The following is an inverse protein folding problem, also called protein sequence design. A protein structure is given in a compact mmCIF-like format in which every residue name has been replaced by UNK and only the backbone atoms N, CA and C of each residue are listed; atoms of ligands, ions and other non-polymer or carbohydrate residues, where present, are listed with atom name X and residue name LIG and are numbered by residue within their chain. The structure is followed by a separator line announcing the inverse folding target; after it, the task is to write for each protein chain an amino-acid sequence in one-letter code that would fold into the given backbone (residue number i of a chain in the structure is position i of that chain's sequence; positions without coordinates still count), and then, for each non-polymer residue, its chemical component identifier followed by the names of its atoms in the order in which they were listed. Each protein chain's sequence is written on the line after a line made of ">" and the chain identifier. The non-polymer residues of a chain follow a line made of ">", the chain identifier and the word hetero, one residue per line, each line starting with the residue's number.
data_IF_100492806728
#
_entry.id   IF_100492806728
#
_cell.length_a   1.000
_cell.length_b   1.000
_cell.length_c   1.000
_cell.angle_alpha   90.00
_cell.angle_beta   90.00
_cell.angle_gamma   90.00
#
_symmetry.space_group_name_H-M   'P 1'
#
loop_
_entity.id
_entity.type
_entity.pdbx_description
1 polymer ?
#
# COMPACT_ATOMS: atom_id res chain seq x y z
N UNK A 1 45.94 2.55 -1.09
CA UNK A 1 44.88 2.65 -0.14
C UNK A 1 43.77 2.98 -0.93
N UNK A 2 43.16 1.65 -1.71
CA UNK A 2 41.80 1.95 -2.21
C UNK A 2 40.71 1.01 -2.23
N UNK A 3 41.25 -0.20 -0.90
CA UNK A 3 39.80 -0.94 -0.61
C UNK A 3 38.91 -0.54 -0.08
N UNK A 4 39.13 0.11 1.12
CA UNK A 4 37.50 0.75 1.12
C UNK A 4 36.77 1.18 0.44
N UNK A 5 37.16 2.19 -0.30
CA UNK A 5 36.20 3.29 -1.00
C UNK A 5 35.16 1.92 -1.91
N UNK A 6 36.39 0.82 -2.67
CA UNK A 6 35.53 0.46 -3.40
C UNK A 6 34.57 -0.48 -2.84
N UNK A 7 34.79 -0.85 -1.91
CA UNK A 7 34.08 -1.64 -0.63
C UNK A 7 33.18 -0.95 -0.15
N UNK A 8 33.09 0.27 0.30
CA UNK A 8 31.92 1.14 0.70
C UNK A 8 30.96 1.33 -0.17
N UNK A 9 31.61 1.61 -1.49
CA UNK A 9 30.66 2.12 -2.86
C UNK A 9 29.73 0.60 -3.16
N UNK A 10 30.04 -0.88 -2.93
CA UNK A 10 29.65 -1.98 -3.12
C UNK A 10 28.61 -2.12 -2.23
N UNK A 11 28.73 -2.37 -1.20
CA UNK A 11 27.95 -1.91 0.08
C UNK A 11 26.23 -0.74 -0.21
N UNK A 12 26.64 0.68 -0.54
CA UNK A 12 26.09 1.53 -0.82
C UNK A 12 25.40 0.81 -1.93
N UNK A 13 25.93 0.69 -3.20
CA UNK A 13 25.58 0.19 -4.39
C UNK A 13 24.42 -0.88 -4.32
N UNK A 14 24.79 -1.99 -3.36
CA UNK A 14 23.78 -3.12 -3.13
C UNK A 14 22.36 -2.71 -2.30
N UNK A 15 22.82 -1.97 -1.05
CA UNK A 15 22.06 -1.60 -0.09
C UNK A 15 20.96 -0.47 -0.86
N UNK A 16 21.08 0.37 -1.93
CA UNK A 16 20.18 0.96 -2.69
C UNK A 16 19.74 0.65 -3.93
N UNK A 17 20.05 -0.82 -4.21
CA UNK A 17 19.86 -1.55 -5.48
C UNK A 17 18.00 -1.70 -5.20
N UNK A 18 18.03 -1.07 -6.64
CA UNK A 18 16.22 -1.48 -6.77
C UNK A 18 15.58 -3.17 -6.64
N UNK A 19 14.81 -2.99 -5.80
CA UNK A 19 14.15 -4.37 -6.32
C UNK A 19 13.33 -4.89 -7.10
N UNK A 20 12.78 -5.78 -7.45
CA UNK A 20 12.02 -6.44 -8.57
C UNK A 20 10.82 -5.92 -8.58
N UNK A 21 10.41 -5.43 -7.03
CA UNK A 21 8.93 -5.27 -6.38
C UNK A 21 8.94 -3.18 -6.69
N UNK A 22 10.43 -2.85 -6.26
CA UNK A 22 10.26 -1.60 -6.33
C UNK A 22 10.14 -1.09 -7.63
N UNK A 23 10.93 -2.20 -9.06
CA UNK A 23 10.77 -1.51 -10.79
C UNK A 23 9.38 -1.75 -10.81
N UNK A 24 8.81 -2.77 -10.02
CA UNK A 24 7.21 -3.13 -10.65
C UNK A 24 6.33 -1.90 -10.13
N UNK A 25 6.37 -1.30 -9.03
CA UNK A 25 5.29 -0.52 -8.02
C UNK A 25 5.99 0.73 -9.01
N UNK A 26 7.29 1.12 -9.35
CA UNK A 26 7.54 1.76 -10.13
C UNK A 26 6.83 2.57 -11.43
N UNK A 27 7.16 1.26 -12.32
CA UNK A 27 6.67 1.32 -13.55
C UNK A 27 4.82 0.99 -13.76
N UNK A 28 3.79 0.52 -12.32
CA UNK A 28 2.63 0.48 -12.05
C UNK A 28 1.99 1.76 -11.80
N UNK A 29 3.43 2.55 -11.28
CA UNK A 29 2.43 3.72 -10.23
C UNK A 29 2.56 4.93 -11.46
N UNK A 30 4.09 4.91 -12.10
CA UNK A 30 4.33 5.55 -12.86
C UNK A 30 3.08 6.55 -13.64
N UNK A 31 3.10 8.01 -13.80
CA UNK A 31 2.37 8.98 -14.36
C UNK A 31 3.09 9.91 -14.85
N UNK A 32 2.70 10.37 -16.12
CA UNK A 32 3.62 11.61 -16.83
C UNK A 32 3.50 12.67 -15.77
N UNK A 33 4.79 12.96 -16.07
CA UNK A 33 4.84 14.65 -15.31
C UNK A 33 4.30 15.93 -16.30
N UNK A 34 3.58 17.15 -15.48
CA UNK A 34 3.25 17.93 -16.31
C UNK A 34 4.41 18.62 -17.82
N UNK A 35 5.05 18.55 -16.87
CA UNK A 35 6.63 19.31 -17.38
C UNK A 35 7.56 18.37 -18.17
N UNK A 36 7.00 16.76 -18.32
CA UNK A 36 7.69 16.19 -19.60
C UNK A 36 7.22 15.54 -20.78
N UNK A 37 8.08 15.79 -21.38
CA UNK A 37 7.48 14.71 -22.77
C UNK A 37 6.70 13.77 -22.79
N UNK A 38 6.18 13.31 -23.67
CA UNK A 38 5.93 11.75 -23.82
C UNK A 38 6.86 10.85 -24.05
N UNK A 39 8.00 10.95 -24.65
CA UNK A 39 9.24 10.64 -24.79
C UNK A 39 10.00 10.40 -23.52
N UNK A 40 9.85 11.10 -22.93
CA UNK A 40 11.40 10.92 -21.39
C UNK A 40 9.70 9.92 -20.72
N UNK A 41 8.81 10.42 -20.50
CA UNK A 41 7.74 8.66 -19.85
C UNK A 41 7.79 7.52 -20.45
N UNK A 42 7.79 7.45 -21.60
CA UNK A 42 8.07 6.29 -22.39
C UNK A 42 9.42 5.96 -21.75
N UNK A 43 10.74 6.57 -22.49
CA UNK A 43 12.04 6.00 -21.77
C UNK A 43 11.92 5.64 -20.46
N UNK A 44 11.28 6.51 -19.11
CA UNK A 44 11.29 5.92 -17.38
C UNK A 44 10.25 4.76 -17.50
N UNK A 45 9.23 4.66 -18.15
CA UNK A 45 8.68 2.98 -18.00
C UNK A 45 9.54 2.12 -18.78
N UNK A 46 10.09 2.31 -19.60
CA UNK A 46 11.32 1.28 -20.55
C UNK A 46 12.03 0.74 -19.51
N UNK A 47 12.74 2.05 -18.79
CA UNK A 47 13.89 1.78 -18.11
C UNK A 47 13.35 0.87 -16.58
N UNK A 48 12.22 1.36 -16.01
CA UNK A 48 11.49 0.69 -14.97
C UNK A 48 11.29 -0.90 -15.52
N UNK A 49 10.38 -1.22 -16.86
CA UNK A 49 10.38 -2.24 -17.07
C UNK A 49 11.46 -3.35 -17.62
N UNK A 50 12.72 -2.78 -17.65
CA UNK A 50 13.88 -3.51 -18.14
C UNK A 50 14.62 -3.79 -16.76
N UNK A 51 14.96 -3.34 -16.01
CA UNK A 51 14.82 -3.12 -14.70
C UNK A 51 14.26 -4.07 -14.07
N UNK A 52 13.04 -4.03 -13.87
CA UNK A 52 12.17 -5.40 -13.56
C UNK A 52 12.54 -6.81 -13.74
N UNK A 53 12.68 -7.14 -15.59
CA UNK A 53 12.82 -7.96 -16.16
C UNK A 53 14.42 -8.46 -15.46
N UNK A 54 15.47 -7.18 -15.59
CA UNK A 54 16.75 -8.00 -15.47
C UNK A 54 16.96 -8.68 -13.99
N UNK A 55 16.10 -7.94 -12.82
CA UNK A 55 16.40 -8.03 -11.19
C UNK A 55 15.67 -9.48 -10.99
N UNK A 56 14.96 -9.91 -11.93
CA UNK A 56 13.99 -11.47 -12.21
C UNK A 56 14.41 -12.28 -13.08
N UNK A 57 15.65 -12.04 -13.75
CA UNK A 57 16.74 -12.90 -14.60
C UNK A 57 15.40 -13.60 -15.90
N UNK A 58 14.63 -12.44 -15.86
CA UNK A 58 13.61 -13.30 -17.09
C UNK A 58 14.31 -12.95 -18.44
N UNK A 59 14.74 -14.10 -19.18
CA UNK A 59 15.24 -14.43 -20.15
C UNK A 59 14.82 -15.12 -21.42
N UNK A 60 13.52 -15.36 -20.91
CA UNK A 60 11.96 -16.16 -21.57
C UNK A 60 10.78 -15.20 -21.89
N UNK A 61 10.30 -14.84 -23.17
CA UNK A 61 9.11 -14.86 -23.57
C UNK A 61 7.88 -15.85 -22.14
N UNK A 62 7.80 -16.66 -22.20
CA UNK A 62 6.88 -17.44 -21.57
C UNK A 62 6.83 -17.18 -20.20
N UNK A 63 8.51 -16.88 -19.46
CA UNK A 63 8.23 -15.90 -17.94
C UNK A 63 7.35 -14.88 -17.88
N UNK A 64 8.03 -13.99 -19.21
CA UNK A 64 7.50 -12.78 -19.22
C UNK A 64 6.12 -12.72 -18.80
N UNK A 65 5.30 -13.70 -19.97
CA UNK A 65 4.14 -13.94 -19.85
C UNK A 65 3.48 -14.10 -18.30
N UNK A 66 3.96 -15.04 -17.88
CA UNK A 66 3.66 -15.51 -16.60
C UNK A 66 3.93 -14.51 -15.47
N UNK A 67 4.82 -13.70 -15.44
CA UNK A 67 5.06 -12.28 -14.32
C UNK A 67 3.90 -11.34 -14.43
N UNK A 68 3.61 -11.52 -15.99
CA UNK A 68 2.28 -10.45 -16.32
C UNK A 68 1.14 -10.97 -15.85
N UNK A 69 0.89 -12.21 -15.92
CA UNK A 69 -0.12 -12.57 -15.25
C UNK A 69 -0.11 -12.79 -14.10
N UNK A 70 0.83 -12.93 -13.14
CA UNK A 70 0.25 -12.88 -11.78
C UNK A 70 0.94 -11.10 -11.46
N UNK A 71 1.05 -10.71 -11.46
CA UNK A 71 1.08 -9.47 -11.77
C UNK A 71 -0.23 -8.80 -11.72
N UNK A 72 -1.15 -8.84 -12.94
CA UNK A 72 -2.34 -8.64 -12.62
C UNK A 72 -3.22 -9.10 -11.88
N UNK A 73 -3.02 -11.36 -11.44
CA UNK A 73 -3.57 -11.50 -10.46
C UNK A 73 -3.53 -10.22 -8.94
N UNK A 74 -2.39 -10.29 -9.12
CA UNK A 74 -1.88 -9.73 -7.51
C UNK A 74 -2.58 -8.31 -7.53
N UNK A 75 -3.26 -7.36 -8.62
CA UNK A 75 -3.13 -6.16 -8.80
C UNK A 75 -5.06 -6.10 -8.69
N UNK A 76 -5.69 -7.73 -8.79
CA UNK A 76 -7.16 -7.69 -8.57
C UNK A 76 -7.41 -8.00 -7.00
N UNK A 77 -6.39 -8.67 -6.44
CA UNK A 77 -6.76 -9.40 -4.85
C UNK A 77 -6.56 -7.86 -4.11
N UNK A 78 -7.85 -8.23 -3.28
CA UNK A 78 -7.79 -7.51 -2.03
C UNK A 78 -7.01 -7.14 -1.29
N UNK A 79 -6.24 -5.88 -0.11
CA UNK A 79 -5.40 -6.10 0.90
C UNK A 79 -5.29 -6.73 1.77
N UNK A 80 -6.30 -7.82 2.41
CA UNK A 80 -5.99 -8.33 3.03
C UNK A 80 -5.14 -9.75 2.48
N UNK A 81 -5.16 -10.23 1.22
CA UNK A 81 -4.30 -11.60 0.86
C UNK A 81 -3.25 -11.15 0.59
N UNK A 82 -2.63 -10.29 0.46
CA UNK A 82 -1.33 -9.35 0.49
C UNK A 82 -0.84 -9.40 1.86
N UNK A 83 -1.52 -9.28 2.97
CA UNK A 83 -1.20 -9.07 4.06
C UNK A 83 -0.99 -10.62 5.12
N UNK A 84 -1.64 -11.46 4.31
CA UNK A 84 -1.64 -13.11 4.63
C UNK A 84 -0.20 -13.15 4.28
N UNK A 85 0.50 -13.24 2.83
CA UNK A 85 1.41 -13.63 2.18
C UNK A 85 2.30 -12.59 2.19
N UNK A 86 2.84 -11.86 3.01
CA UNK A 86 3.61 -10.77 2.52
C UNK A 86 5.08 -11.20 2.44
N UNK A 87 5.15 -12.00 3.76
CA UNK A 87 6.78 -12.39 3.14
C UNK A 87 7.14 -13.20 1.83
N UNK A 88 6.29 -13.78 1.22
CA UNK A 88 6.37 -14.97 0.42
C UNK A 88 6.02 -13.93 -0.95
N UNK A 89 5.20 -12.78 -1.00
CA UNK A 89 4.24 -12.43 -1.83
C UNK A 89 4.99 -11.53 -3.29
N UNK A 90 6.40 -11.06 -2.51
CA UNK A 90 7.17 -10.49 -3.59
C UNK A 90 7.96 -11.23 -4.44
N UNK A 91 7.89 -12.88 -4.14
CA UNK A 91 8.65 -13.75 -4.79
C UNK A 91 7.63 -14.53 -5.92
N UNK A 92 6.49 -14.70 -5.21
CA UNK A 92 5.71 -15.59 -6.04
C UNK A 92 4.87 -14.85 -7.12
N UNK A 93 5.70 -15.11 -8.60
CA UNK A 93 5.78 -15.07 -9.70
C UNK A 93 5.28 -15.44 -10.41
N UNK A 94 4.64 -17.32 -9.81
CA UNK A 94 4.18 -18.07 -10.66
C UNK A 94 3.20 -17.71 -10.70
N UNK A 95 1.97 -17.66 -11.16
CA UNK A 95 0.95 -17.36 -11.76
C UNK A 95 -0.35 -18.54 -11.20
N UNK A 96 -0.01 -19.91 -11.47
CA UNK A 96 -0.28 -20.94 -11.20
C UNK A 96 -0.25 -21.47 -9.21
N UNK A 97 1.07 -21.37 -9.16
CA UNK A 97 1.25 -21.20 -7.55
C UNK A 97 0.16 -19.81 -6.56
N UNK A 98 0.30 -18.67 -7.32
CA UNK A 98 -0.30 -17.70 -6.79
C UNK A 98 -1.41 -17.85 -7.16
N UNK A 99 -2.93 -18.50 -7.68
CA UNK A 99 -3.66 -18.64 -7.69
C UNK A 99 -3.86 -19.99 -6.63
N UNK A 100 -3.73 -20.58 -6.61
CA UNK A 100 -3.96 -22.21 -5.57
C UNK A 100 -3.84 -21.62 -4.36
N UNK A 101 -2.73 -20.38 -3.78
CA UNK A 101 -2.54 -19.75 -2.68
C UNK A 101 -3.92 -19.24 -2.29
N UNK A 102 -4.18 -17.98 -3.33
CA UNK A 102 -5.28 -17.64 -3.06
C UNK A 102 -6.75 -18.42 -2.85
N UNK A 103 -6.89 -19.33 -3.83
CA UNK A 103 -7.93 -20.28 -3.26
C UNK A 103 -7.66 -20.96 -1.84
N UNK A 104 -6.70 -21.50 -1.70
CA UNK A 104 -6.24 -21.65 -0.15
C UNK A 104 -7.06 -21.00 0.91
N UNK A 105 -6.72 -20.20 0.66
CA UNK A 105 -6.80 -18.59 1.81
C UNK A 105 -8.14 -18.35 1.25
N UNK A 106 -8.92 -18.48 0.15
CA UNK A 106 -10.56 -18.13 0.11
C UNK A 106 -11.66 -19.28 0.79
N UNK A 107 -11.13 -20.44 1.19
CA UNK A 107 -11.83 -21.97 1.12
C UNK A 107 -11.39 -21.85 2.86
N UNK A 108 -10.58 -21.24 3.67
CA UNK A 108 -10.02 -21.41 4.88
C UNK A 108 -11.03 -20.23 5.46
N UNK A 109 -10.94 -18.85 4.71
CA UNK A 109 -11.89 -17.53 4.90
C UNK A 109 -13.12 -17.72 4.78
N UNK A 110 -13.57 -18.65 3.64
CA UNK A 110 -14.81 -18.72 3.39
C UNK A 110 -16.15 -19.35 4.55
N UNK A 111 -15.55 -20.17 5.50
CA UNK A 111 -16.18 -20.97 6.63
C UNK A 111 -16.23 -19.41 8.17
N UNK A 112 -15.28 -19.09 8.03
CA UNK A 112 -14.84 -18.06 9.40
C UNK A 112 -15.90 -17.18 8.98
N UNK A 113 -15.64 -16.28 7.70
CA UNK A 113 -16.56 -15.46 7.18
C UNK A 113 -18.05 -15.60 7.40
N UNK A 114 -18.45 -16.85 7.19
CA UNK A 114 -19.95 -17.24 7.41
C UNK A 114 -20.25 -16.62 8.81
N UNK A 115 -19.34 -17.41 9.87
CA UNK A 115 -19.51 -17.51 11.22
C UNK A 115 -19.73 -16.12 11.56
N UNK A 116 -18.45 -15.29 11.30
CA UNK A 116 -17.99 -13.65 11.64
C UNK A 116 -19.21 -12.61 11.64
N UNK A 117 -19.91 -13.23 9.74
CA UNK A 117 -21.23 -12.49 8.94
C UNK A 117 -22.67 -12.62 10.02
N UNK A 118 -22.60 -14.20 10.12
CA UNK A 118 -24.17 -14.20 10.90
C UNK A 118 -24.27 -13.33 12.74
N UNK A 119 -25.61 -13.07 12.42
CA UNK A 119 -25.63 -11.73 13.30
C UNK A 119 -26.46 -12.89 15.01
N UNK A 120 -26.38 -14.15 14.76
CA UNK A 120 -26.34 -15.31 15.72
C UNK A 120 -25.16 -15.47 16.65
N UNK A 121 -24.25 -15.39 15.57
CA UNK A 121 -22.28 -15.74 16.02
C UNK A 121 -22.81 -14.82 16.63
N UNK A 122 -22.37 -13.43 16.76
CA UNK A 122 -22.49 -12.53 17.19
C UNK A 122 -22.76 -12.13 18.61
N UNK A 123 -23.39 -13.40 19.20
CA UNK A 123 -24.48 -13.65 20.88
C UNK A 123 -22.95 -13.92 21.70
N UNK A 124 -21.82 -14.71 21.33
CA UNK A 124 -20.76 -14.67 22.08
C UNK A 124 -19.95 -13.74 22.67
N UNK A 125 -19.88 -12.66 21.70
CA UNK A 125 -18.77 -11.20 21.65
C UNK A 125 -19.57 -10.40 22.41
N UNK A 126 -20.70 -9.99 22.78
CA UNK A 126 -21.50 -9.56 23.57
C UNK A 126 -21.20 -9.56 25.32
N UNK A 127 -20.21 -8.02 25.31
CA UNK A 127 -19.32 -8.43 26.94
C UNK A 127 -20.58 -7.80 27.56
N UNK A 128 -20.67 -9.12 28.34
CA UNK A 128 -21.63 -9.13 29.47
C UNK A 128 -21.99 -8.05 30.75
N UNK A 129 -21.32 -6.99 30.29
CA UNK A 129 -21.26 -6.02 31.37
C UNK A 129 -22.40 -5.28 30.44
N UNK A 130 -23.16 -4.64 32.11
CA UNK A 130 -24.63 -4.38 32.04
C UNK A 130 -24.03 -2.64 31.77
N UNK A 131 -24.50 -1.95 30.34
CA UNK A 131 -24.84 -0.52 30.01
C UNK A 131 -25.73 -0.20 31.04
N UNK A 132 -25.16 0.89 32.75
CA UNK A 132 -26.06 1.47 33.15
C UNK A 132 -27.05 2.20 32.50
N UNK A 133 -28.18 2.13 32.63
CA UNK A 133 -29.11 3.11 31.92
C UNK A 133 -28.79 4.85 32.75
N UNK A 134 -27.92 5.75 32.27
CA UNK A 134 -28.38 6.72 33.47
C UNK A 134 -27.72 7.69 32.12
N UNK A 135 -28.49 8.38 30.96
CA UNK A 135 -27.92 9.45 30.63
C UNK A 135 -29.70 9.85 29.57
N UNK A 136 -30.50 10.19 30.13
CA UNK A 136 -31.27 11.21 29.87
C UNK A 136 -30.66 12.38 28.52
N UNK A 137 -31.15 12.38 27.55
CA UNK A 137 -31.00 13.41 26.46
C UNK A 137 -30.42 14.83 26.28
N UNK A 138 -29.06 15.67 26.21
CA UNK A 138 -29.03 15.88 26.35
C UNK A 138 -29.24 16.89 24.52
N UNK A 139 -30.70 16.73 24.13
CA UNK A 139 -29.79 17.76 22.75
C UNK A 139 -30.05 19.51 23.16
N UNK A 140 -29.00 19.62 22.46
CA UNK A 140 -28.81 21.10 22.40
C UNK A 140 -27.19 21.60 23.75
N UNK A 141 -26.09 21.27 23.18
CA UNK A 141 -24.85 22.25 23.15
C UNK A 141 -24.00 22.42 21.95
N UNK A 142 -24.08 23.93 22.17
CA UNK A 142 -23.59 24.19 20.42
C UNK A 142 -21.81 23.89 20.83
N UNK A 143 -21.40 23.25 19.74
CA UNK A 143 -19.61 23.62 19.85
C UNK A 143 -19.60 23.80 18.33
N UNK A 144 -19.80 25.38 18.14
CA UNK A 144 -19.63 25.97 17.13
C UNK A 144 -18.41 26.33 17.08
N UNK A 145 -17.20 26.41 16.10
CA UNK A 145 -15.87 27.50 15.87
C UNK A 145 -15.00 27.12 17.32
N UNK A 146 -13.65 27.22 16.45
CA UNK A 146 -12.38 27.37 17.31
C UNK A 146 -12.44 28.87 16.84
N UNK A 147 -12.63 29.93 17.45
CA UNK A 147 -12.62 31.64 17.63
C UNK A 147 -10.53 31.34 17.96
N UNK A 148 -10.05 32.21 16.78
CA UNK A 148 -8.86 32.64 16.95
C UNK A 148 -8.80 33.78 18.51
N UNK A 149 -7.78 33.56 18.95
CA UNK A 149 -7.30 34.47 19.96
C UNK A 149 -6.84 35.75 19.15
N UNK A 150 -7.28 36.60 19.34
CA UNK A 150 -7.05 38.00 18.97
C UNK A 150 -6.99 38.93 20.34
N UNK A 151 -5.62 38.97 20.53
CA UNK A 151 -5.41 40.37 22.01
C UNK A 151 -5.73 42.04 21.20
N UNK A 152 -6.40 42.18 22.03
CA UNK A 152 -6.62 43.52 21.86
C UNK A 152 -5.44 44.25 22.74
N UNK A 153 -4.54 44.97 21.94
CA UNK A 153 -3.87 46.18 22.57
C UNK A 153 -4.06 47.36 21.25
N UNK A 154 -4.82 48.18 22.10
CA UNK A 154 -4.65 49.97 21.65
C UNK A 154 -3.65 50.77 21.04
N UNK A 155 -3.41 51.16 19.85
CA UNK A 155 -3.40 52.92 19.97
C UNK A 155 -3.86 53.67 18.61
N UNK A 156 -4.44 54.70 19.04
CA UNK A 156 -4.72 55.71 18.21
C UNK A 156 -4.02 56.31 17.64
N UNK A 157 -4.10 56.67 16.12
CA UNK A 157 -3.60 58.05 15.61
C UNK A 157 -4.07 57.93 14.44
N UNK A 158 -5.07 58.90 13.88
CA UNK A 158 -5.68 59.60 12.60
C UNK A 158 -4.63 61.10 12.24
N UNK A 159 -4.55 60.71 10.97
CA UNK A 159 -4.87 62.37 9.89
C UNK A 159 -3.70 61.72 8.58
N UNK A 160 -4.97 62.64 7.57
CA UNK A 160 -4.62 63.17 6.17
C UNK A 160 -3.28 62.03 5.46
#
# INVERSE_FOLDING_TARGET
>A
MFKNYTHVRTILLQRFKLTADRFRILFSRHQKRDHSTWKDFFFELRTYFEGWLSELEISSFDKLKELIIADQIKKKCPPEYKNHYLDIWETLNDPIMLAEKLDLYENIKSPYQKVIKNPKSQEWYKSKFPRNAGSQNLKNSQLTKFEKTDSSSTHKNTYI
#
